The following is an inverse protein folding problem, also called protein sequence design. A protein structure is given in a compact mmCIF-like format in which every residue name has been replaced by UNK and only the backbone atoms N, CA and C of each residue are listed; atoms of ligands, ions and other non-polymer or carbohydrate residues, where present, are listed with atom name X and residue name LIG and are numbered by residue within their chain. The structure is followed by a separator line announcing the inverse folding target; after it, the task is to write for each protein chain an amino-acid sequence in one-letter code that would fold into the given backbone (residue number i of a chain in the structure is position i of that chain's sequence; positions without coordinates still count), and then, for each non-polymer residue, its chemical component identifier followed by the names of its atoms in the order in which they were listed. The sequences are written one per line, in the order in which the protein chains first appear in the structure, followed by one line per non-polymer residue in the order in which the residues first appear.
data_IF_191866448066
#
_entry.id   IF_191866448066
#
_cell.length_a   1.000
_cell.length_b   1.000
_cell.length_c   1.000
_cell.angle_alpha   90.00
_cell.angle_beta   90.00
_cell.angle_gamma   90.00
#
_symmetry.space_group_name_H-M   'P 1'
#
loop_
_entity.id
_entity.type
_entity.pdbx_description
1 polymer ?
#
# COMPACT_ATOMS: atom_id res chain seq x y z
N UNK A 1 8.90 13.78 21.43
CA UNK A 1 8.12 12.62 21.65
C UNK A 1 7.10 12.06 20.42
N UNK A 2 7.85 11.08 19.96
CA UNK A 2 7.83 10.19 18.55
C UNK A 2 6.16 9.81 18.76
N UNK A 3 4.82 10.13 17.61
CA UNK A 3 3.65 10.02 18.44
C UNK A 3 3.40 8.15 17.92
N UNK A 4 3.17 7.24 18.30
CA UNK A 4 3.29 5.84 18.70
C UNK A 4 2.14 5.03 17.11
N UNK A 5 1.47 6.54 16.91
CA UNK A 5 0.63 6.00 16.24
C UNK A 5 0.36 6.98 14.35
N UNK A 6 1.49 7.26 14.28
CA UNK A 6 1.77 8.36 13.13
C UNK A 6 1.23 7.23 11.95
N UNK A 7 0.64 6.97 11.17
CA UNK A 7 0.22 6.35 10.24
C UNK A 7 0.02 7.02 9.12
N UNK A 8 0.80 8.03 8.52
CA UNK A 8 0.88 8.87 7.66
C UNK A 8 1.52 8.64 6.65
N UNK A 9 3.31 7.59 7.04
CA UNK A 9 3.84 7.33 6.15
C UNK A 9 4.18 5.84 6.58
N UNK A 10 4.29 5.10 5.23
CA UNK A 10 4.79 3.35 5.21
C UNK A 10 6.01 3.50 4.38
N UNK A 11 6.66 2.20 4.45
CA UNK A 11 7.25 1.44 3.56
C UNK A 11 6.85 0.31 2.98
N UNK A 12 6.92 -0.28 1.99
CA UNK A 12 6.47 -1.44 1.61
C UNK A 12 8.55 -2.17 0.96
N UNK A 13 8.50 -3.01 1.87
CA UNK A 13 10.20 -3.61 1.94
C UNK A 13 9.85 -5.41 1.48
N UNK A 14 10.93 -5.23 0.43
CA UNK A 14 10.24 -6.08 -0.87
C UNK A 14 11.82 -7.04 -0.58
N UNK A 15 10.82 -8.58 0.49
CA UNK A 15 11.82 -9.18 1.06
C UNK A 15 12.77 -10.32 0.43
N UNK A 16 12.75 -10.12 -1.31
CA UNK A 16 13.61 -10.95 -1.74
C UNK A 16 15.02 -9.93 -2.23
N UNK A 17 15.45 -8.83 -2.30
CA UNK A 17 16.34 -8.22 -2.51
C UNK A 17 16.66 -6.51 -1.82
N UNK A 18 16.08 -6.37 -0.92
CA UNK A 18 15.86 -5.14 0.29
C UNK A 18 15.22 -3.86 -0.69
N UNK A 19 14.81 -3.94 -1.73
CA UNK A 19 14.20 -2.98 -2.53
C UNK A 19 12.97 -2.51 -1.72
N UNK A 20 13.36 -0.69 -1.38
CA UNK A 20 12.20 -0.21 -0.74
C UNK A 20 11.23 1.35 -1.14
N UNK A 21 9.85 0.93 -1.05
CA UNK A 21 8.84 1.78 -1.76
C UNK A 21 8.66 2.79 -0.90
N UNK A 22 8.83 3.98 -0.38
CA UNK A 22 8.21 4.82 0.87
C UNK A 22 6.81 5.72 0.18
N UNK A 23 5.77 5.29 0.86
CA UNK A 23 4.80 5.88 0.75
C UNK A 23 4.18 7.39 1.74
N UNK A 24 3.52 8.11 1.12
CA UNK A 24 3.13 8.98 2.31
C UNK A 24 1.62 9.35 1.89
N UNK A 25 0.60 9.55 2.63
CA UNK A 25 -0.90 9.91 2.75
C UNK A 25 -0.91 11.04 2.42
N UNK A 26 -1.85 11.12 1.35
CA UNK A 26 -2.51 11.99 0.25
C UNK A 26 -3.90 12.09 0.12
N UNK A 27 -4.44 12.99 -0.15
CA UNK A 27 -5.56 13.12 -0.97
C UNK A 27 -5.41 12.49 -2.80
N UNK A 28 -5.98 11.64 -3.07
CA UNK A 28 -6.09 11.65 -4.45
C UNK A 28 -7.25 12.72 -4.94
N UNK A 29 -7.04 12.58 -6.18
CA UNK A 29 -7.61 13.33 -7.72
C UNK A 29 -9.46 12.78 -7.27
N UNK A 30 -10.21 13.51 -6.77
CA UNK A 30 -11.95 12.85 -6.20
C UNK A 30 -11.98 12.98 -4.99
N UNK A 31 -10.86 13.42 -4.05
CA UNK A 31 -11.10 13.86 -2.51
C UNK A 31 -10.96 12.71 -1.39
N UNK A 32 -10.30 12.00 -1.94
CA UNK A 32 -10.78 10.43 -1.10
C UNK A 32 -9.25 10.22 -0.71
N UNK A 33 -8.72 9.30 0.34
CA UNK A 33 -7.66 9.54 1.19
C UNK A 33 -6.63 8.07 0.28
N UNK A 34 -5.32 8.07 0.03
CA UNK A 34 -5.00 7.41 -0.37
C UNK A 34 -3.51 7.53 0.24
N UNK A 35 -2.34 6.65 -0.25
CA UNK A 35 -0.92 6.71 0.11
C UNK A 35 -0.02 6.45 -1.30
N UNK A 36 0.51 8.17 -1.63
CA UNK A 36 1.22 8.04 -2.48
C UNK A 36 2.74 7.60 -2.32
N UNK A 37 3.21 7.06 -3.37
CA UNK A 37 4.94 6.45 -3.82
C UNK A 37 5.10 7.48 -3.59
N UNK A 38 6.57 8.28 -2.83
CA UNK A 38 7.19 9.37 -3.23
C UNK A 38 7.79 9.69 -4.23
N UNK A 39 8.24 8.45 -4.78
CA UNK A 39 9.08 8.60 -6.24
C UNK A 39 8.27 8.78 -7.66
N UNK A 40 7.20 8.09 -7.44
CA UNK A 40 6.53 7.69 -8.45
C UNK A 40 4.98 7.90 -8.56
N UNK A 41 4.32 7.98 -9.38
CA UNK A 41 2.84 8.59 -9.33
C UNK A 41 2.21 7.29 -9.27
N UNK A 42 2.39 6.55 -8.07
CA UNK A 42 1.20 4.85 -7.50
C UNK A 42 0.85 5.27 -6.03
N UNK A 43 -0.14 4.41 -6.19
CA UNK A 43 -1.28 4.44 -5.31
C UNK A 43 -1.32 3.74 -4.14
N UNK A 44 -1.46 3.59 -2.75
CA UNK A 44 -2.66 2.56 -2.22
C UNK A 44 -3.42 2.82 -1.95
N UNK A 45 -4.96 2.50 -2.17
CA UNK A 45 -5.84 3.41 -2.00
C UNK A 45 -7.30 1.69 -1.55
N UNK A 46 -7.87 2.67 -1.19
CA UNK A 46 -8.93 1.57 -0.17
C UNK A 46 -10.34 1.79 -1.72
N UNK A 47 -10.83 0.57 -1.53
CA UNK A 47 -11.94 0.06 -2.75
C UNK A 47 -12.73 -0.82 -2.91
N UNK A 48 -14.10 -0.42 -2.08
CA UNK A 48 -14.75 -0.87 -1.81
C UNK A 48 -15.04 -2.69 -2.54
N UNK A 49 -14.89 -3.74 -1.49
CA UNK A 49 -15.26 -4.67 -1.43
C UNK A 49 -14.07 -5.71 -1.37
N UNK A 50 -12.83 -4.46 -1.80
CA UNK A 50 -11.21 -4.88 -2.13
C UNK A 50 -9.99 -4.78 -0.85
N UNK A 51 -10.74 -3.53 0.06
CA UNK A 51 -9.59 -3.03 0.72
C UNK A 51 -8.90 -1.91 0.61
N UNK A 52 -8.00 -2.71 0.88
CA UNK A 52 -6.45 -1.42 0.46
C UNK A 52 -5.98 -2.22 -0.61
N UNK A 53 -5.34 -1.75 -1.80
CA UNK A 53 -4.79 -2.36 -2.66
C UNK A 53 -3.62 -1.48 -3.32
N UNK A 54 -2.78 -1.60 -4.06
CA UNK A 54 -2.01 -1.28 -5.27
C UNK A 54 -2.58 -0.89 -6.55
N UNK A 55 -3.68 -0.36 -6.71
CA UNK A 55 -4.37 -0.15 -8.11
C UNK A 55 -3.40 0.39 -9.28
N UNK A 56 -3.91 0.05 -10.34
CA UNK A 56 -3.53 0.42 -11.77
C UNK A 56 -4.28 0.68 -12.22
N UNK A 57 -4.60 2.17 -12.80
CA UNK A 57 -5.54 2.98 -13.07
C UNK A 57 -6.16 2.47 -14.76
N UNK A 58 -4.68 2.42 -15.35
CA UNK A 58 -4.75 2.22 -16.86
C UNK A 58 -5.00 1.02 -17.15
N UNK A 59 -5.02 -0.22 -16.40
CA UNK A 59 -5.31 -1.33 -16.73
C UNK A 59 -6.32 -1.73 -15.98
N UNK A 60 -7.50 -0.96 -14.98
CA UNK A 60 -8.25 -0.67 -14.02
C UNK A 60 -7.91 -2.38 -13.31
N UNK A 61 -6.72 -2.55 -12.54
CA UNK A 61 -6.24 -3.90 -11.94
C UNK A 61 -6.03 -3.71 -10.46
N UNK A 62 -6.42 -4.71 -9.61
CA UNK A 62 -5.40 -4.67 -8.83
C UNK A 62 -3.94 -5.52 -9.13
N UNK A 63 -2.78 -4.62 -8.86
CA UNK A 63 -1.71 -4.79 -9.01
C UNK A 63 -0.84 -5.23 -7.46
N UNK A 64 -1.82 -4.83 -5.88
CA UNK A 64 -0.78 -5.46 -4.80
C UNK A 64 -2.02 -5.58 -3.42
N UNK A 65 -1.67 -5.98 -2.78
CA UNK A 65 -2.84 -6.36 -1.11
C UNK A 65 -1.92 -7.19 -0.43
N UNK A 66 -2.97 -7.12 0.68
CA UNK A 66 -2.38 -7.47 1.94
C UNK A 66 -2.55 -8.98 1.98
N UNK A 67 -1.72 -9.84 2.13
CA UNK A 67 -1.44 -11.24 2.16
C UNK A 67 -2.72 -12.14 3.38
N UNK A 68 -2.42 -11.28 4.10
CA UNK A 68 -2.96 -11.95 5.66
C UNK A 68 -4.16 -11.17 6.20
N UNK A 69 -4.67 -10.53 5.68
CA UNK A 69 -5.74 -9.38 6.06
C UNK A 69 -6.67 -9.22 4.96
N UNK A 70 -7.99 -9.66 5.36
CA UNK A 70 -9.37 -10.03 4.31
C UNK A 70 -9.52 -8.28 4.45
N UNK A 71 -9.95 -8.21 3.28
CA UNK A 71 -10.93 -6.91 2.90
C UNK A 71 -11.91 -6.03 3.91
N UNK A 72 -12.71 -7.16 4.30
CA UNK A 72 -13.93 -7.00 5.36
C UNK A 72 -12.52 -6.43 6.72
N UNK A 73 -12.06 -7.25 7.15
CA UNK A 73 -11.01 -7.16 8.27
C UNK A 73 -9.66 -5.51 8.51
N UNK A 74 -10.02 -4.84 7.36
CA UNK A 74 -9.51 -4.15 7.37
C UNK A 74 -9.39 -2.52 7.76
N UNK A 75 -8.56 -2.03 8.51
CA UNK A 75 -9.34 -0.26 8.81
C UNK A 75 -9.15 0.77 7.81
N UNK A 76 -9.10 1.58 8.77
CA UNK A 76 -8.86 3.05 7.50
C UNK A 76 -7.48 3.38 7.31
N UNK A 77 -6.84 2.32 7.70
CA UNK A 77 -5.36 2.70 7.01
C UNK A 77 -4.63 1.31 6.51
N UNK A 78 -4.15 1.06 5.51
CA UNK A 78 -3.40 -0.16 4.87
C UNK A 78 -2.63 -1.12 6.26
N UNK A 79 -3.33 -2.90 5.97
CA UNK A 79 -2.84 -3.19 6.95
C UNK A 79 -1.00 -3.39 7.43
N UNK A 80 -0.72 -3.05 8.24
CA UNK A 80 1.28 -3.71 8.59
C UNK A 80 0.97 -5.22 7.79
N UNK A 81 2.65 -6.05 7.75
CA UNK A 81 2.69 -6.84 7.13
C UNK A 81 3.18 -7.10 5.37
N UNK A 82 2.68 -8.62 5.25
CA UNK A 82 2.63 -9.29 3.93
C UNK A 82 1.58 -8.65 3.19
N UNK A 83 2.53 -8.13 1.94
CA UNK A 83 1.45 -7.74 0.81
C UNK A 83 2.22 -8.39 -0.48
N UNK A 84 1.18 -9.03 -1.22
CA UNK A 84 1.73 -9.64 -2.56
C UNK A 84 1.67 -8.09 -3.69
N UNK A 85 2.73 -8.27 -4.74
CA UNK A 85 2.27 -7.52 -5.80
C UNK A 85 2.52 -8.23 -6.80
N UNK A 86 1.94 -8.53 -8.20
CA UNK A 86 2.29 -8.54 -9.37
C UNK A 86 2.89 -7.34 -10.13
N UNK A 87 3.78 -8.52 -10.86
CA UNK A 87 4.90 -6.95 -11.97
C UNK A 87 4.98 -7.97 -12.90
N UNK A 88 4.44 -7.64 -14.30
CA UNK A 88 4.46 -8.48 -15.62
C UNK A 88 4.11 -10.10 -14.60
N UNK A 89 4.85 -10.58 -15.09
CA UNK A 89 5.02 -12.21 -15.15
C UNK A 89 5.65 -12.56 -13.59
N UNK A 90 6.07 -12.17 -13.03
CA UNK A 90 6.32 -12.08 -11.47
C UNK A 90 5.38 -11.68 -10.37
N UNK A 91 5.51 -12.11 -9.14
CA UNK A 91 4.73 -11.95 -8.07
C UNK A 91 6.23 -11.51 -6.74
N UNK A 92 6.05 -10.61 -5.75
CA UNK A 92 6.61 -10.11 -5.02
C UNK A 92 6.39 -10.30 -3.89
N UNK A 93 6.83 -10.72 -2.61
CA UNK A 93 6.28 -10.31 -1.32
C UNK A 93 7.42 -9.04 -0.65
N UNK A 94 6.51 -8.30 -0.10
CA UNK A 94 6.29 -7.04 0.31
C UNK A 94 6.41 -6.94 1.91
N UNK A 95 7.09 -6.62 3.06
CA UNK A 95 6.51 -6.19 4.27
C UNK A 95 6.18 -4.71 4.09
N UNK A 96 4.92 -4.35 4.75
CA UNK A 96 4.46 -2.96 4.92
C UNK A 96 5.03 -2.61 6.59
N UNK A 97 5.94 -1.64 6.70
CA UNK A 97 6.14 -1.07 7.98
C UNK A 97 5.65 0.27 8.13
N UNK A 98 4.97 0.72 9.15
CA UNK A 98 4.62 1.89 9.46
C UNK A 98 6.36 2.65 9.70
N UNK A 99 6.03 4.48 9.19
CA UNK A 99 7.37 4.97 9.82
C UNK A 99 6.92 6.51 10.05
N UNK A 100 7.60 6.83 11.48
CA UNK A 100 7.39 8.11 12.27
C UNK A 100 7.65 9.09 11.06
#
# INVERSE_FOLDING_TARGET
MADPQNRERFELRRQSDALVCSFARNTRPGGTVGYQRQDQDLWIERRPGWGWVAWDPASQSCTGRPWNVLPAAQGDHPPEGDWVSRKGAKSYVYSLVYVS
#
